data_IF_874207764226
#
_entry.id   IF_874207764226
#
_cell.length_a   1.000
_cell.length_b   1.000
_cell.length_c   1.000
_cell.angle_alpha   90.00
_cell.angle_beta   90.00
_cell.angle_gamma   90.00
#
_symmetry.space_group_name_H-M   'P 1'
#
loop_
_entity.id
_entity.type
_entity.pdbx_description
1 polymer ?
#
# COMPACT_ATOMS: atom_id res chain seq x y z
N UNK A 1 -9.98 -25.52 -3.82
CA UNK A 1 -9.56 -25.08 -2.33
C UNK A 1 -11.17 -24.71 -1.78
N UNK A 2 -11.01 -25.08 -0.56
CA UNK A 2 -12.10 -24.88 -0.04
C UNK A 2 -12.59 -24.53 0.93
N UNK A 3 -14.01 -23.69 1.48
CA UNK A 3 -14.00 -23.17 2.65
C UNK A 3 -13.56 -23.61 3.98
N UNK A 4 -13.31 -24.98 3.83
CA UNK A 4 -12.72 -25.44 5.38
C UNK A 4 -11.61 -24.54 5.46
N UNK A 5 -10.82 -24.72 4.50
CA UNK A 5 -9.45 -24.59 4.23
C UNK A 5 -9.09 -22.78 5.01
N UNK A 6 -9.71 -22.43 4.41
CA UNK A 6 -9.93 -20.98 4.25
C UNK A 6 -10.45 -20.31 5.84
N UNK A 7 -11.07 -21.19 6.17
CA UNK A 7 -11.86 -21.22 7.58
C UNK A 7 -10.68 -21.77 8.80
N UNK A 8 -9.88 -22.66 8.35
CA UNK A 8 -8.87 -22.85 9.47
C UNK A 8 -7.53 -21.80 9.08
N UNK A 9 -7.43 -21.38 7.85
CA UNK A 9 -6.32 -20.15 7.63
C UNK A 9 -6.84 -18.95 8.81
N UNK A 10 -8.05 -18.26 8.48
CA UNK A 10 -8.58 -17.54 9.32
C UNK A 10 -8.33 -17.71 10.95
N UNK A 11 -8.57 -18.94 11.57
CA UNK A 11 -8.39 -18.96 12.70
C UNK A 11 -7.10 -19.36 12.84
N UNK A 12 -6.52 -19.44 12.00
CA UNK A 12 -4.55 -20.12 12.17
C UNK A 12 -4.21 -18.60 12.56
N UNK A 13 -4.54 -17.61 11.72
CA UNK A 13 -4.27 -16.34 12.31
C UNK A 13 -4.41 -15.65 13.09
N UNK A 14 -5.54 -15.75 13.92
CA UNK A 14 -5.73 -15.67 14.98
C UNK A 14 -5.26 -16.26 16.18
N UNK A 15 -5.80 -18.03 16.08
CA UNK A 15 -5.41 -17.92 17.43
C UNK A 15 -4.09 -19.51 17.27
N UNK A 16 -3.62 -19.41 16.11
CA UNK A 16 -2.79 -19.94 15.40
C UNK A 16 -1.80 -20.22 15.92
N UNK A 17 -0.62 -21.66 16.04
CA UNK A 17 0.98 -21.48 15.87
C UNK A 17 0.94 -22.93 15.89
N UNK A 18 2.28 -23.14 15.12
CA UNK A 18 2.79 -24.53 14.44
C UNK A 18 4.57 -24.47 14.87
N UNK A 19 4.77 -25.52 14.69
CA UNK A 19 6.48 -26.07 14.36
C UNK A 19 6.53 -27.58 13.78
N UNK A 20 7.95 -27.57 13.13
CA UNK A 20 7.97 -29.11 12.36
C UNK A 20 7.28 -30.27 13.82
N UNK A 21 7.71 -30.03 14.71
CA UNK A 21 7.69 -31.04 15.74
C UNK A 21 6.65 -31.28 16.71
N UNK A 22 5.80 -29.57 16.92
CA UNK A 22 4.71 -29.40 17.58
C UNK A 22 3.32 -29.88 17.13
N UNK A 23 3.68 -30.23 15.63
CA UNK A 23 2.11 -29.65 14.37
C UNK A 23 1.61 -28.47 14.21
N UNK A 24 0.40 -28.63 13.89
CA UNK A 24 -0.62 -27.02 13.76
C UNK A 24 -1.25 -27.05 14.93
N UNK A 25 -1.08 -25.98 15.91
CA UNK A 25 -1.85 -25.71 17.15
C UNK A 25 -2.66 -24.61 17.01
N UNK A 26 -4.37 -24.60 17.47
CA UNK A 26 -5.06 -23.73 17.59
C UNK A 26 -5.18 -24.01 19.40
N UNK A 27 -5.29 -22.33 20.08
CA UNK A 27 -5.90 -22.38 21.10
C UNK A 27 -7.32 -22.13 20.78
N UNK A 28 -8.20 -22.85 21.83
CA UNK A 28 -9.12 -22.47 22.25
C UNK A 28 -9.24 -21.60 22.98
N UNK A 29 -9.28 -20.43 22.81
CA UNK A 29 -9.90 -19.03 23.92
C UNK A 29 -11.68 -19.90 24.84
N UNK A 30 -12.18 -19.19 25.46
CA UNK A 30 -13.15 -19.54 26.17
C UNK A 30 -14.55 -19.49 25.02
N UNK A 31 -14.83 -18.45 24.12
CA UNK A 31 -15.48 -18.72 22.71
C UNK A 31 -14.93 -20.01 21.78
N UNK A 32 -13.75 -20.37 21.59
CA UNK A 32 -13.60 -21.73 20.90
C UNK A 32 -13.72 -22.62 21.13
N UNK A 33 -14.32 -23.34 21.95
CA UNK A 33 -14.52 -24.28 22.28
C UNK A 33 -16.14 -24.43 21.64
N UNK A 34 -17.10 -23.72 21.45
CA UNK A 34 -18.11 -23.88 20.83
C UNK A 34 -17.33 -23.97 19.36
N UNK A 35 -16.51 -24.29 18.67
CA UNK A 35 -16.02 -23.67 17.57
C UNK A 35 -15.77 -25.26 17.02
N UNK A 36 -15.49 -26.01 18.40
CA UNK A 36 -14.53 -26.97 18.19
C UNK A 36 -15.08 -28.12 17.02
N UNK A 37 -16.16 -28.17 16.76
CA UNK A 37 -16.55 -29.26 16.54
C UNK A 37 -16.11 -29.05 14.94
N UNK A 38 -16.42 -27.49 14.33
CA UNK A 38 -16.14 -27.23 13.38
C UNK A 38 -14.88 -27.46 12.98
N UNK A 39 -14.00 -26.90 13.75
CA UNK A 39 -12.34 -27.10 13.69
C UNK A 39 -12.15 -28.32 13.55
N UNK A 40 -12.52 -29.73 14.43
CA UNK A 40 -12.23 -30.55 13.86
C UNK A 40 -12.48 -30.85 12.86
N UNK A 41 -13.75 -30.72 12.08
CA UNK A 41 -14.31 -31.32 10.89
C UNK A 41 -13.41 -30.80 9.53
N UNK A 42 -13.17 -29.40 9.56
CA UNK A 42 -12.28 -28.58 8.62
C UNK A 42 -10.81 -29.25 8.51
N UNK A 43 -10.41 -29.79 10.18
CA UNK A 43 -8.74 -30.97 9.81
C UNK A 43 -9.06 -32.07 9.10
N UNK A 44 -10.20 -32.77 9.45
CA UNK A 44 -10.34 -33.80 8.76
C UNK A 44 -10.28 -33.50 7.09
N UNK A 45 -11.37 -32.17 6.74
CA UNK A 45 -11.64 -32.35 5.45
C UNK A 45 -10.15 -31.67 4.33
N UNK A 46 -9.56 -30.97 5.33
CA UNK A 46 -8.58 -30.28 4.65
C UNK A 46 -6.99 -31.32 4.73
N UNK A 47 -6.84 -32.28 5.79
CA UNK A 47 -5.81 -33.38 5.89
C UNK A 47 -6.35 -34.20 5.70
N UNK A 48 -7.25 -35.10 6.34
CA UNK A 48 -7.49 -36.25 6.23
C UNK A 48 -7.45 -36.77 7.57
N UNK A 49 -7.27 -35.70 8.27
CA UNK A 49 -6.44 -36.52 9.89
C UNK A 49 -7.67 -35.57 10.84
N UNK A 50 -8.04 -35.74 11.64
CA UNK A 50 -8.32 -35.73 12.92
C UNK A 50 -7.69 -35.20 14.07
N UNK A 51 -7.68 -33.46 14.28
CA UNK A 51 -6.71 -33.16 15.81
C UNK A 51 -7.43 -33.47 16.85
N UNK A 52 -6.65 -33.75 17.91
CA UNK A 52 -6.69 -33.83 18.80
C UNK A 52 -7.27 -32.75 20.14
N UNK A 53 -7.91 -32.63 21.06
CA UNK A 53 -8.41 -31.95 22.07
C UNK A 53 -7.27 -32.20 22.64
N UNK A 54 -6.79 -31.36 23.36
CA UNK A 54 -6.13 -30.90 24.39
C UNK A 54 -6.86 -29.87 25.77
N UNK A 55 -6.61 -30.43 26.63
CA UNK A 55 -7.42 -29.80 27.68
C UNK A 55 -5.97 -29.65 28.82
N UNK A 56 -6.14 -28.49 29.57
CA UNK A 56 -4.94 -28.10 31.09
C UNK A 56 -5.70 -27.33 31.91
N UNK A 57 -5.40 -27.28 33.34
CA UNK A 57 -5.85 -26.72 34.38
C UNK A 57 -5.26 -25.38 34.23
N UNK A 58 -4.50 -25.26 33.67
CA UNK A 58 -3.55 -23.80 33.82
C UNK A 58 -3.90 -23.04 32.65
N UNK A 59 -3.62 -23.85 31.72
CA UNK A 59 -4.25 -22.86 30.36
C UNK A 59 -5.17 -23.31 29.46
N UNK A 60 -5.70 -22.10 28.46
CA UNK A 60 -6.57 -22.62 27.73
C UNK A 60 -6.33 -23.82 26.94
N UNK A 61 -7.62 -24.62 26.22
CA UNK A 61 -7.71 -25.88 25.46
C UNK A 61 -6.96 -25.37 23.99
N UNK A 62 -6.66 -26.44 23.60
CA UNK A 62 -5.81 -26.22 22.52
C UNK A 62 -6.45 -27.77 21.67
N UNK A 63 -6.24 -27.74 20.15
CA UNK A 63 -6.73 -28.06 19.21
C UNK A 63 -5.25 -28.53 18.72
N UNK A 64 -4.73 -29.62 18.43
CA UNK A 64 -3.72 -30.09 18.34
C UNK A 64 -3.27 -31.09 16.62
N UNK A 65 -3.32 -30.91 16.13
CA UNK A 65 -2.64 -32.03 14.42
C UNK A 65 -1.27 -32.40 14.85
N UNK A 66 -0.91 -33.12 15.65
CA UNK A 66 0.75 -33.67 15.09
C UNK A 66 1.03 -34.76 13.96
N UNK A 67 1.29 -33.66 13.21
CA UNK A 67 1.42 -34.51 11.81
C UNK A 67 2.31 -33.38 11.05
N UNK A 68 3.81 -33.99 10.92
CA UNK A 68 5.05 -33.48 10.48
C UNK A 68 4.90 -32.88 9.03
N UNK A 69 4.06 -33.72 8.08
CA UNK A 69 3.70 -33.33 6.74
C UNK A 69 3.02 -32.24 6.43
N UNK A 70 2.11 -32.40 7.04
CA UNK A 70 1.09 -31.37 7.59
C UNK A 70 1.19 -30.38 7.99
N UNK A 71 2.32 -29.65 9.03
CA UNK A 71 2.54 -28.61 9.67
C UNK A 71 4.11 -27.95 9.02
N UNK A 72 4.71 -28.41 8.00
CA UNK A 72 6.00 -28.34 7.04
C UNK A 72 5.24 -27.56 5.97
N UNK A 73 4.10 -28.34 5.57
CA UNK A 73 3.10 -27.92 4.33
C UNK A 73 2.40 -26.42 4.75
N UNK A 74 2.05 -26.67 5.97
CA UNK A 74 1.13 -25.65 6.11
C UNK A 74 1.87 -24.33 6.56
N UNK A 75 3.12 -24.32 6.96
CA UNK A 75 4.29 -22.91 7.25
C UNK A 75 5.04 -22.55 5.52
N UNK A 76 5.44 -23.73 5.31
CA UNK A 76 5.93 -23.52 3.67
C UNK A 76 4.87 -22.59 2.96
N UNK A 77 3.52 -23.55 2.36
CA UNK A 77 3.08 -23.03 1.34
C UNK A 77 1.72 -21.96 1.91
N UNK A 78 1.60 -21.42 2.96
CA UNK A 78 0.95 -20.51 3.57
C UNK A 78 1.36 -19.29 4.13
N UNK A 79 3.11 -19.42 4.02
CA UNK A 79 4.03 -18.33 4.29
C UNK A 79 3.88 -17.84 5.95
N UNK A 80 3.94 -19.29 7.30
CA UNK A 80 3.85 -18.91 8.37
C UNK A 80 5.46 -19.41 9.12
N UNK A 81 6.02 -20.00 7.87
CA UNK A 81 7.56 -20.53 8.49
C UNK A 81 8.33 -18.97 9.18
N UNK A 82 8.81 -19.59 10.36
CA UNK A 82 9.11 -18.09 11.36
C UNK A 82 7.99 -17.29 11.92
N UNK A 83 6.81 -17.77 11.27
CA UNK A 83 5.95 -16.32 11.69
C UNK A 83 5.53 -16.26 13.53
N UNK A 84 5.28 -14.78 13.74
CA UNK A 84 5.08 -14.73 14.89
C UNK A 84 4.03 -14.00 15.31
N UNK A 85 3.27 -13.86 16.30
CA UNK A 85 2.14 -12.83 16.50
C UNK A 85 2.17 -11.43 15.74
N UNK A 86 3.65 -10.90 15.80
CA UNK A 86 3.50 -9.52 15.33
C UNK A 86 4.39 -9.72 13.15
N UNK A 87 4.45 -10.52 13.15
CA UNK A 87 5.07 -11.13 11.49
C UNK A 87 4.45 -11.77 10.58
N UNK A 88 2.92 -12.60 11.25
CA UNK A 88 1.94 -13.21 10.72
C UNK A 88 1.68 -12.35 9.56
N UNK A 89 0.99 -12.81 8.28
CA UNK A 89 0.46 -11.99 7.15
C UNK A 89 -0.62 -12.89 6.52
N UNK A 90 -1.69 -12.25 6.16
CA UNK A 90 -2.89 -12.67 5.26
C UNK A 90 -2.29 -13.56 4.50
N UNK A 91 -2.19 -14.92 4.26
CA UNK A 91 -1.59 -16.02 3.25
C UNK A 91 -1.98 -15.58 1.81
N UNK A 92 -1.38 -15.55 0.67
CA UNK A 92 -1.32 -15.24 -0.79
C UNK A 92 -2.54 -15.67 -1.25
N UNK A 93 -2.74 -16.94 -1.53
CA UNK A 93 -4.38 -17.70 -1.62
C UNK A 93 -5.39 -16.85 -1.85
N UNK A 94 -5.77 -16.08 -0.46
CA UNK A 94 -6.71 -15.39 0.40
C UNK A 94 -7.23 -14.19 -0.39
N UNK A 95 -6.07 -13.71 -1.75
CA UNK A 95 -6.19 -12.71 -2.40
C UNK A 95 -6.81 -13.08 -3.89
N UNK A 96 -6.85 -14.73 -3.97
CA UNK A 96 -6.91 -15.03 -5.45
C UNK A 96 -8.35 -16.36 -5.22
N UNK A 97 -8.91 -16.22 -4.38
CA UNK A 97 -9.86 -17.03 -3.83
C UNK A 97 -11.36 -15.94 -4.47
N UNK A 98 -12.58 -16.32 -4.53
CA UNK A 98 -13.95 -16.10 -4.90
C UNK A 98 -14.07 -15.02 -3.25
N UNK A 99 -15.22 -14.11 -3.48
CA UNK A 99 -15.95 -13.66 -2.18
C UNK A 99 -16.16 -15.08 -1.25
N UNK A 100 -16.83 -15.64 -1.55
CA UNK A 100 -17.09 -16.55 -0.36
C UNK A 100 -16.46 -17.38 0.47
N UNK A 101 -15.50 -17.35 -0.49
CA UNK A 101 -14.00 -18.24 0.03
C UNK A 101 -13.31 -17.07 1.26
N UNK A 102 -13.23 -16.00 0.70
CA UNK A 102 -12.44 -14.62 1.80
C UNK A 102 -13.28 -14.40 2.86
N UNK A 103 -14.79 -14.46 2.87
CA UNK A 103 -15.74 -14.61 3.93
C UNK A 103 -15.12 -15.73 4.55
N UNK A 104 -15.24 -16.90 4.39
CA UNK A 104 -14.80 -18.42 4.96
C UNK A 104 -13.49 -17.63 6.15
N UNK A 105 -12.49 -17.01 5.32
CA UNK A 105 -11.35 -16.65 6.37
C UNK A 105 -11.77 -15.60 7.09
N UNK A 106 -12.29 -14.69 6.93
CA UNK A 106 -13.10 -13.28 7.60
C UNK A 106 -13.76 -14.37 9.07
N UNK A 107 -14.41 -15.17 8.66
CA UNK A 107 -15.33 -15.87 9.38
C UNK A 107 -14.41 -16.95 10.46
N UNK A 108 -13.28 -17.32 10.12
CA UNK A 108 -12.67 -18.08 10.43
C UNK A 108 -11.47 -16.98 11.88
N UNK A 109 -11.04 -16.26 11.65
CA UNK A 109 -10.51 -15.38 12.22
C UNK A 109 -11.45 -14.30 13.18
N UNK A 110 -12.83 -14.08 12.69
CA UNK A 110 -13.59 -13.58 13.98
C UNK A 110 -14.07 -14.71 14.83
N UNK A 111 -13.76 -15.95 14.73
CA UNK A 111 -14.69 -16.80 15.35
C UNK A 111 -13.14 -17.04 16.43
N UNK A 112 -11.87 -17.00 15.96
CA UNK A 112 -10.46 -16.90 16.73
C UNK A 112 -10.58 -15.87 18.15
N UNK A 113 -10.36 -14.62 17.52
CA UNK A 113 -9.78 -13.77 18.35
C UNK A 113 -10.40 -12.21 18.35
N UNK A 114 -11.83 -12.02 17.20
CA UNK A 114 -12.72 -11.11 16.97
C UNK A 114 -13.79 -10.98 17.69
N UNK A 115 -14.11 -9.40 18.10
CA UNK A 115 -14.87 -9.14 18.91
C UNK A 115 -16.21 -8.49 17.91
N UNK A 116 -17.82 -9.41 18.31
CA UNK A 116 -18.97 -9.14 18.36
C UNK A 116 -19.63 -8.71 18.88
N UNK A 117 -20.49 -7.37 19.07
CA UNK A 117 -21.50 -6.52 20.00
C UNK A 117 -22.24 -5.60 19.19
N UNK A 118 -22.83 -5.13 20.15
CA UNK A 118 -24.05 -4.17 19.27
C UNK A 118 -23.43 -3.13 18.20
N UNK A 119 -23.80 -3.32 16.69
CA UNK A 119 -23.50 -2.67 15.85
C UNK A 119 -21.86 -2.53 15.58
N UNK A 120 -21.46 -3.53 15.87
CA UNK A 120 -19.60 -3.50 16.16
C UNK A 120 -19.07 -5.00 15.94
N UNK A 121 -18.14 -5.03 14.72
CA UNK A 121 -17.32 -6.15 14.75
C UNK A 121 -15.86 -5.18 14.66
N UNK A 122 -15.26 -6.42 15.90
CA UNK A 122 -13.31 -6.18 15.11
C UNK A 122 -12.33 -6.47 15.50
N UNK A 123 -11.41 -6.78 14.78
CA UNK A 123 -10.00 -8.15 14.83
C UNK A 123 -8.64 -7.15 15.63
N UNK A 124 -8.31 -7.92 16.40
CA UNK A 124 -7.06 -7.50 16.79
C UNK A 124 -6.09 -7.76 16.82
N UNK A 125 -4.88 -7.31 16.47
CA UNK A 125 -3.92 -7.63 15.87
C UNK A 125 -2.16 -7.15 16.60
N UNK A 126 -0.94 -7.60 16.73
CA UNK A 126 0.17 -7.23 16.97
C UNK A 126 0.95 -7.09 15.68
N UNK A 127 0.33 -7.62 14.65
CA UNK A 127 0.88 -7.18 13.04
C UNK A 127 0.50 -6.12 12.54
N UNK A 128 1.19 -5.85 12.14
CA UNK A 128 1.14 -4.19 11.20
C UNK A 128 0.60 -4.94 9.61
N UNK A 129 1.32 -5.95 9.21
CA UNK A 129 1.06 -6.07 7.97
C UNK A 129 -0.77 -6.84 7.68
N UNK A 130 -0.89 -7.61 9.22
CA UNK A 130 -2.28 -8.13 9.21
C UNK A 130 -3.60 -7.33 9.41
N UNK A 131 -3.23 -6.24 10.19
CA UNK A 131 -3.97 -4.75 10.00
C UNK A 131 -4.43 -4.14 9.02
N UNK A 132 -3.17 -4.15 8.15
CA UNK A 132 -3.02 -3.63 6.88
C UNK A 132 -4.21 -4.33 6.27
N UNK A 133 -3.56 -5.78 6.25
CA UNK A 133 -4.12 -6.95 5.13
C UNK A 133 -5.34 -7.03 5.08
N UNK A 134 -6.14 -7.13 6.73
CA UNK A 134 -7.57 -7.00 6.86
C UNK A 134 -8.30 -5.52 6.81
N UNK A 135 -7.91 -4.78 6.25
CA UNK A 135 -8.42 -3.47 5.69
C UNK A 135 -8.38 -3.52 4.13
N UNK A 136 -7.54 -4.39 3.38
CA UNK A 136 -7.77 -4.56 2.26
C UNK A 136 -8.30 -5.82 1.46
N UNK A 137 -8.65 -6.66 2.32
CA UNK A 137 -9.44 -7.62 2.82
C UNK A 137 -10.91 -7.17 2.50
N UNK A 138 -11.52 -6.61 4.01
CA UNK A 138 -12.59 -5.85 4.05
C UNK A 138 -12.81 -5.22 2.69
N UNK A 139 -12.00 -3.96 1.97
CA UNK A 139 -12.60 -3.25 1.21
C UNK A 139 -12.90 -4.28 -0.02
N UNK A 140 -12.36 -5.06 -0.12
CA UNK A 140 -13.03 -6.50 -1.11
C UNK A 140 -14.15 -6.49 -1.09
N UNK A 141 -15.07 -6.66 -0.35
CA UNK A 141 -16.22 -6.32 0.36
C UNK A 141 -16.90 -5.40 -0.30
N UNK A 142 -16.21 -4.26 -0.31
CA UNK A 142 -16.74 -2.91 -0.35
C UNK A 142 -16.90 -1.87 1.44
N UNK A 143 -16.61 -2.97 2.25
CA UNK A 143 -16.69 -2.81 3.39
C UNK A 143 -15.59 -1.65 3.65
N UNK A 144 -15.72 -0.23 4.37
CA UNK A 144 -14.39 0.70 4.56
C UNK A 144 -14.72 0.38 6.31
N UNK A 145 -13.43 0.12 6.88
CA UNK A 145 -13.05 -0.53 8.29
C UNK A 145 -12.18 0.90 8.69
N UNK A 146 -12.00 1.13 10.22
CA UNK A 146 -11.74 2.35 10.69
C UNK A 146 -10.25 1.22 11.50
N UNK A 147 -9.14 2.00 11.40
CA UNK A 147 -7.75 1.37 11.80
C UNK A 147 -7.88 2.09 13.27
N UNK A 148 -7.16 1.79 14.13
CA UNK A 148 -7.02 2.14 15.16
C UNK A 148 -5.34 1.32 15.70
N UNK A 149 -4.80 2.74 16.09
CA UNK A 149 -3.22 1.90 16.54
C UNK A 149 -3.53 2.51 18.37
N UNK A 150 -2.07 1.36 18.83
CA UNK A 150 -2.05 1.57 20.05
C UNK A 150 -0.69 1.40 20.45
N UNK A 151 -0.27 1.74 20.79
CA UNK A 151 1.24 2.00 21.68
C UNK A 151 1.30 1.38 22.94
N UNK A 152 2.24 0.41 23.48
CA UNK A 152 2.63 -0.06 24.82
C UNK A 152 2.52 1.42 25.50
N UNK A 153 1.80 1.20 26.55
CA UNK A 153 1.74 2.02 27.98
C UNK A 153 2.93 1.84 28.86
N UNK A 154 3.46 0.83 28.88
CA UNK A 154 4.30 -0.03 30.13
C UNK A 154 3.27 -0.18 31.52
N UNK A 155 2.17 0.08 31.19
CA UNK A 155 1.53 -0.27 32.60
C UNK A 155 1.28 -1.60 32.81
N UNK A 156 1.44 -2.16 34.10
CA UNK A 156 1.02 -3.16 34.56
C UNK A 156 0.14 -3.61 34.99
N UNK A 157 -0.90 -4.22 34.76
CA UNK A 157 -1.90 -4.90 35.09
C UNK A 157 -2.41 -5.96 35.40
N UNK A 158 -3.06 -6.46 36.73
CA UNK A 158 -3.37 -7.63 36.91
C UNK A 158 -4.01 -8.22 36.04
N UNK A 159 -4.37 -9.47 34.94
CA UNK A 159 -5.16 -9.84 34.43
C UNK A 159 -5.06 -11.58 34.94
N UNK A 160 -6.50 -11.46 35.56
CA UNK A 160 -6.66 -13.34 35.82
C UNK A 160 -5.50 -13.65 37.32
N UNK A 161 -5.35 -12.59 38.03
CA UNK A 161 -4.21 -12.74 38.92
C UNK A 161 -3.07 -13.02 38.73
N UNK A 162 -2.36 -12.59 37.24
CA UNK A 162 -1.40 -12.47 36.95
C UNK A 162 -0.67 -10.99 36.29
N UNK A 163 0.35 -10.36 36.60
CA UNK A 163 0.86 -9.06 35.80
C UNK A 163 1.06 -9.59 34.81
N UNK A 164 0.72 -8.57 33.71
CA UNK A 164 0.73 -8.49 32.25
C UNK A 164 0.90 -7.10 31.96
N UNK A 165 1.61 -7.00 31.14
CA UNK A 165 2.22 -5.36 30.75
C UNK A 165 2.43 -6.01 28.75
N UNK A 166 1.65 -4.63 28.30
CA UNK A 166 1.91 -4.82 26.66
C UNK A 166 3.23 -4.36 26.52
N UNK A 167 3.75 -5.28 25.39
CA UNK A 167 5.05 -5.29 24.93
C UNK A 167 5.10 -4.29 23.86
N UNK A 168 4.11 -4.82 22.65
CA UNK A 168 4.02 -4.22 21.48
C UNK A 168 3.00 -3.80 20.68
N UNK A 169 2.99 -2.54 19.81
CA UNK A 169 2.05 -2.31 19.23
C UNK A 169 1.12 -3.53 18.79
N UNK A 170 0.15 -2.73 19.08
CA UNK A 170 -1.26 -3.14 18.68
C UNK A 170 -2.25 -2.27 17.60
N UNK A 171 -3.05 -3.03 16.94
CA UNK A 171 -4.05 -2.44 15.99
C UNK A 171 -5.50 -2.59 16.36
N UNK A 172 -6.55 -2.25 15.95
CA UNK A 172 -7.44 -2.81 16.03
C UNK A 172 -8.10 -2.09 14.96
N UNK A 173 -8.94 -2.75 13.99
CA UNK A 173 -9.59 -2.61 13.03
C UNK A 173 -11.22 -3.45 13.30
N UNK A 174 -12.32 -2.07 12.65
CA UNK A 174 -13.26 -2.12 13.19
C UNK A 174 -14.21 -1.65 11.87
N UNK A 175 -15.74 -2.60 12.20
CA UNK A 175 -16.46 -1.94 11.66
C UNK A 175 -17.34 -1.91 12.16
N UNK A 176 -18.75 -0.41 11.89
CA UNK A 176 -19.57 -0.33 12.16
C UNK A 176 -20.79 0.55 11.67
N UNK A 177 -21.11 0.67 10.19
CA UNK A 177 -21.79 0.87 9.92
C UNK A 177 -22.44 -0.22 9.02
N UNK A 178 -24.08 0.31 9.41
CA UNK A 178 -24.98 -0.80 9.11
C UNK A 178 -24.47 -1.52 7.96
N UNK A 179 -24.70 -0.34 6.78
CA UNK A 179 -24.52 -1.21 5.40
C UNK A 179 -23.04 -2.61 5.64
N UNK A 180 -22.03 -1.85 6.01
CA UNK A 180 -20.96 -2.69 5.64
C UNK A 180 -21.10 -3.70 6.60
N UNK A 181 -21.46 -3.95 7.58
CA UNK A 181 -22.36 -4.64 8.59
C UNK A 181 -22.79 -5.69 7.99
N UNK A 182 -23.52 -5.61 7.24
CA UNK A 182 -25.31 -6.27 6.06
C UNK A 182 -23.66 -7.04 5.20
N UNK A 183 -23.12 -6.58 4.36
CA UNK A 183 -22.55 -6.76 3.41
C UNK A 183 -21.29 -7.52 3.67
N UNK A 184 -20.96 -8.06 5.20
CA UNK A 184 -20.43 -9.06 6.11
C UNK A 184 -21.25 -9.62 6.80
N UNK A 185 -22.38 -9.81 6.27
CA UNK A 185 -23.25 -11.37 7.08
C UNK A 185 -23.22 -12.48 6.99
N UNK A 186 -22.30 -12.98 5.56
CA UNK A 186 -22.01 -14.23 5.79
C UNK A 186 -20.67 -14.53 6.47
N UNK A 187 -19.88 -13.58 7.15
CA UNK A 187 -18.65 -13.59 8.12
C UNK A 187 -19.26 -14.15 9.18
N UNK A 188 -20.65 -13.25 10.36
CA UNK A 188 -20.87 -12.95 11.19
C UNK A 188 -21.90 -13.56 11.71
N UNK A 189 -23.26 -14.07 10.52
CA UNK A 189 -24.47 -14.56 10.66
C UNK A 189 -24.77 -16.11 11.62
N UNK A 190 -23.47 -16.89 11.46
CA UNK A 190 -23.48 -17.50 12.28
C UNK A 190 -22.94 -17.96 13.87
N UNK A 191 -22.42 -16.69 14.06
CA UNK A 191 -22.07 -16.57 15.45
C UNK A 191 -22.80 -16.42 16.42
N UNK A 192 -22.49 -17.16 17.61
CA UNK A 192 -23.85 -16.84 18.62
C UNK A 192 -24.48 -15.28 19.53
N UNK A 193 -23.78 -14.41 18.83
CA UNK A 193 -24.46 -13.08 18.96
C UNK A 193 -24.93 -12.17 18.06
N UNK A 194 -24.92 -13.21 16.72
CA UNK A 194 -25.68 -12.48 15.81
C UNK A 194 -26.44 -11.59 15.44
N UNK A 195 -27.29 -11.82 16.47
CA UNK A 195 -28.82 -10.98 16.86
C UNK A 195 -28.13 -9.54 17.14
N UNK A 196 -26.90 -8.99 18.17
CA UNK A 196 -26.21 -8.17 18.51
C UNK A 196 -25.86 -7.23 17.26
N UNK A 197 -25.44 -8.13 16.22
CA UNK A 197 -24.77 -7.22 14.95
C UNK A 197 -25.39 -6.29 14.17
N UNK A 198 -26.97 -6.33 14.35
CA UNK A 198 -28.00 -5.45 13.71
C UNK A 198 -28.92 -4.94 14.43
N UNK A 199 -29.23 -5.40 15.85
CA UNK A 199 -29.74 -5.05 16.52
C UNK A 199 -31.10 -4.51 16.62
N UNK A 200 -32.00 -4.45 17.76
CA UNK A 200 -33.36 -4.36 17.43
C UNK A 200 -34.18 -3.34 16.89
N UNK A 201 -33.33 -2.14 16.41
CA UNK A 201 -34.35 -1.34 15.92
C UNK A 201 -33.82 -0.76 14.69
N UNK A 202 -34.42 -0.56 13.46
CA UNK A 202 -33.87 -0.21 12.05
C UNK A 202 -34.06 1.76 11.96
N UNK A 203 -33.74 2.08 13.28
CA UNK A 203 -33.66 3.66 12.84
C UNK A 203 -32.16 3.68 12.33
N UNK A 204 -31.86 3.72 11.26
CA UNK A 204 -30.32 4.14 10.72
C UNK A 204 -29.90 5.58 11.36
N UNK A 205 -28.73 5.26 12.12
CA UNK A 205 -28.24 6.58 11.84
C UNK A 205 -27.46 7.00 10.48
N UNK A 206 -27.66 8.19 10.38
CA UNK A 206 -26.82 8.39 9.23
C UNK A 206 -25.85 8.09 9.35
N UNK A 207 -25.44 7.51 8.39
CA UNK A 207 -23.73 6.50 7.61
C UNK A 207 -22.75 7.30 8.98
N UNK A 208 -22.07 6.42 9.59
CA UNK A 208 -21.15 6.74 10.28
C UNK A 208 -20.34 6.51 9.99
N UNK A 209 -19.72 7.20 8.08
CA UNK A 209 -18.84 6.84 7.50
C UNK A 209 -18.29 8.22 7.21
N UNK A 210 -16.50 8.54 7.76
CA UNK A 210 -15.53 9.88 7.82
C UNK A 210 -15.15 9.28 6.52
N UNK A 211 -16.02 9.57 5.17
CA UNK A 211 -15.35 9.41 4.04
C UNK A 211 -16.33 10.26 3.05
N UNK A 212 -15.51 10.96 1.87
CA UNK A 212 -16.52 11.51 0.70
C UNK A 212 -16.17 10.60 -0.49
N UNK A 213 -17.62 10.16 -1.08
CA UNK A 213 -17.51 9.50 -1.93
C UNK A 213 -17.05 10.04 -3.28
N UNK A 214 -16.34 9.66 -3.88
CA UNK A 214 -15.85 10.28 -5.13
C UNK A 214 -16.13 9.61 -6.82
N UNK A 215 -15.64 9.62 -7.83
CA UNK A 215 -15.60 8.83 -8.62
C UNK A 215 -15.73 7.22 -8.36
N UNK A 216 -16.07 6.02 -9.56
CA UNK A 216 -15.52 5.22 -9.19
C UNK A 216 -15.85 4.40 -8.08
N UNK A 217 -14.84 3.69 -7.65
CA UNK A 217 -14.37 3.04 -6.45
C UNK A 217 -13.44 3.85 -5.60
N UNK A 218 -13.32 5.18 -5.71
CA UNK A 218 -12.17 5.86 -4.62
C UNK A 218 -13.60 6.97 -4.24
N UNK A 219 -12.72 7.02 -2.44
CA UNK A 219 -12.79 7.83 -1.71
C UNK A 219 -11.93 8.67 -1.08
N UNK A 220 -12.36 10.11 -1.03
CA UNK A 220 -11.47 10.86 -0.18
C UNK A 220 -11.72 10.71 1.58
N UNK A 221 -10.49 10.19 2.16
CA UNK A 221 -10.50 10.44 4.02
C UNK A 221 -9.65 11.59 4.24
N UNK A 222 -10.38 12.03 5.41
CA UNK A 222 -9.50 13.30 5.70
C UNK A 222 -8.55 12.72 6.49
N UNK A 223 -7.77 14.00 6.29
CA UNK A 223 -6.32 14.00 6.88
C UNK A 223 -5.81 14.44 8.03
N UNK A 224 -5.62 13.83 9.14
CA UNK A 224 -5.97 14.10 10.74
C UNK A 224 -4.66 14.77 11.01
N UNK A 225 -3.88 14.25 10.58
CA UNK A 225 -2.26 14.62 10.64
C UNK A 225 -1.02 14.54 9.49
N UNK A 226 -0.28 15.57 9.61
CA UNK A 226 1.00 15.15 8.74
C UNK A 226 1.98 15.58 9.41
N UNK A 227 2.91 14.45 9.55
CA UNK A 227 4.63 14.28 10.23
C UNK A 227 5.04 14.18 9.44
N UNK A 228 6.42 15.06 9.39
CA UNK A 228 7.56 15.09 8.96
C UNK A 228 8.28 13.36 9.62
N UNK A 229 9.34 12.83 8.58
CA UNK A 229 9.94 11.84 8.70
C UNK A 229 11.23 11.70 8.05
N UNK A 230 12.41 10.99 9.01
CA UNK A 230 13.26 10.51 8.03
C UNK A 230 13.11 9.41 7.42
N UNK A 231 13.93 9.00 6.31
CA UNK A 231 13.75 8.26 5.33
C UNK A 231 14.52 7.56 6.30
N UNK A 232 14.32 6.30 6.38
CA UNK A 232 14.45 5.09 7.04
C UNK A 232 15.81 4.66 6.83
N UNK A 233 16.04 4.45 5.57
CA UNK A 233 17.37 3.96 4.46
C UNK A 233 18.17 4.50 4.07
N UNK A 234 17.18 6.17 4.00
CA UNK A 234 17.50 7.73 3.16
C UNK A 234 17.39 7.54 1.76
N UNK A 235 16.54 6.22 1.60
CA UNK A 235 15.67 5.80 -0.24
C UNK A 235 14.36 6.10 -0.16
N UNK A 236 14.17 6.85 -1.00
CA UNK A 236 12.64 6.79 -1.56
C UNK A 236 12.47 5.88 -3.21
N UNK A 237 11.45 5.71 -3.41
CA UNK A 237 10.98 4.86 -4.27
C UNK A 237 9.87 5.26 -4.87
N UNK A 238 9.90 4.44 -5.97
CA UNK A 238 8.30 4.54 -7.20
C UNK A 238 8.43 3.83 -7.49
N UNK A 239 7.22 3.55 -9.04
CA UNK A 239 6.84 2.54 -9.86
C UNK A 239 6.27 3.37 -11.02
N UNK A 240 6.51 3.04 -12.13
CA UNK A 240 5.98 3.49 -13.40
C UNK A 240 5.16 2.41 -13.45
N UNK A 241 3.68 3.03 -13.48
CA UNK A 241 2.67 1.79 -13.78
C UNK A 241 1.56 2.54 -15.60
N UNK A 242 1.89 1.86 -16.43
CA UNK A 242 1.01 1.94 -17.49
C UNK A 242 -0.33 2.15 -17.35
N UNK A 243 -0.37 2.93 -18.38
CA UNK A 243 -2.40 4.30 -18.40
C UNK A 243 -2.49 4.69 -17.44
N UNK A 244 -2.85 4.20 -16.18
CA UNK A 244 -3.55 5.09 -15.34
C UNK A 244 -2.79 5.60 -14.29
N UNK A 245 -1.48 5.93 -14.60
CA UNK A 245 -0.36 6.42 -13.50
C UNK A 245 -0.43 6.66 -11.86
N UNK A 246 -1.26 5.36 -11.46
CA UNK A 246 -1.45 5.23 -9.63
C UNK A 246 -1.40 3.80 -9.67
N UNK A 247 -1.03 3.59 -8.12
CA UNK A 247 -0.66 2.72 -7.55
C UNK A 247 -1.49 2.74 -6.36
N UNK A 248 -1.97 1.55 -5.57
CA UNK A 248 -2.21 1.78 -3.94
C UNK A 248 -0.98 0.71 -2.68
N UNK A 249 -0.79 2.24 -2.21
CA UNK A 249 0.48 1.66 -1.39
C UNK A 249 -0.08 2.19 0.45
N UNK A 250 0.87 2.14 1.44
CA UNK A 250 0.29 2.36 2.27
C UNK A 250 -0.07 1.07 3.44
N UNK A 251 -0.63 1.96 4.72
CA UNK A 251 -1.78 1.12 5.06
C UNK A 251 -2.96 1.33 5.25
N UNK A 252 -3.31 0.21 4.94
CA UNK A 252 -5.35 0.43 4.35
C UNK A 252 -5.47 0.55 3.21
N UNK A 253 -4.79 0.84 2.25
CA UNK A 253 -5.11 1.00 0.95
C UNK A 253 -4.91 2.03 0.37
N UNK A 254 -3.92 3.19 0.08
CA UNK A 254 -4.00 4.36 -0.29
C UNK A 254 -3.88 4.92 -1.29
N UNK A 255 -4.67 5.24 -2.61
CA UNK A 255 -4.30 5.66 -4.14
C UNK A 255 -3.33 6.63 -3.97
N UNK A 256 -2.01 6.07 -4.61
CA UNK A 256 -1.09 7.34 -4.67
C UNK A 256 -0.52 7.23 -6.49
N UNK A 257 0.01 8.17 -7.03
CA UNK A 257 0.25 8.22 -8.13
C UNK A 257 1.66 8.12 -8.55
N UNK A 258 2.10 7.71 -9.73
CA UNK A 258 3.76 7.41 -9.73
C UNK A 258 4.23 8.94 -10.17
N UNK A 259 5.64 9.26 -9.56
CA UNK A 259 6.12 10.12 -10.57
C UNK A 259 7.27 9.76 -11.73
N UNK A 260 6.67 10.34 -13.14
CA UNK A 260 6.99 9.71 -14.22
C UNK A 260 8.50 9.74 -14.56
N UNK A 261 9.13 9.17 -15.02
CA UNK A 261 10.39 8.93 -15.40
C UNK A 261 10.60 8.03 -16.87
N UNK A 262 9.40 9.00 -18.16
CA UNK A 262 9.95 8.92 -19.10
C UNK A 262 10.47 9.78 -20.15
N UNK A 263 10.24 9.54 -21.43
CA UNK A 263 11.20 10.49 -22.43
C UNK A 263 10.27 11.94 -22.05
N UNK A 264 9.48 12.02 -22.02
CA UNK A 264 8.68 13.58 -22.20
C UNK A 264 7.92 14.26 -21.04
N UNK A 265 8.64 14.02 -19.62
CA UNK A 265 8.44 14.37 -18.42
C UNK A 265 7.93 15.78 -17.93
N UNK A 266 7.49 16.40 -19.38
CA UNK A 266 6.83 17.86 -19.24
C UNK A 266 5.70 17.75 -19.04
N UNK A 267 4.71 16.67 -19.73
CA UNK A 267 3.14 16.76 -19.69
C UNK A 267 2.85 16.37 -18.57
N UNK A 268 3.86 15.43 -17.74
CA UNK A 268 3.27 14.91 -16.05
C UNK A 268 3.49 15.95 -15.34
N UNK A 269 4.59 17.09 -15.41
CA UNK A 269 5.14 17.88 -15.31
C UNK A 269 3.34 18.99 -15.08
N UNK A 270 3.03 19.28 -16.19
CA UNK A 270 2.47 20.27 -16.46
C UNK A 270 0.72 20.22 -15.57
N UNK A 271 0.47 18.62 -15.80
CA UNK A 271 -0.71 17.71 -15.09
C UNK A 271 -0.07 18.08 -13.35
N UNK A 272 0.73 17.77 -13.13
CA UNK A 272 0.88 18.27 -11.54
C UNK A 272 0.85 19.41 -10.79
N UNK A 273 1.62 20.47 -11.60
CA UNK A 273 1.56 21.71 -11.47
C UNK A 273 0.41 22.22 -11.47
N UNK A 274 -0.60 21.67 -12.17
CA UNK A 274 -2.43 22.44 -12.33
C UNK A 274 -3.06 21.93 -10.97
N UNK A 275 -2.49 20.25 -11.01
CA UNK A 275 -3.16 19.46 -9.78
C UNK A 275 -2.86 20.65 -7.80
N UNK A 276 -1.72 20.63 -8.07
CA UNK A 276 -1.06 21.06 -6.77
C UNK A 276 -1.48 22.90 -6.99
N UNK A 277 -1.78 23.36 -7.90
CA UNK A 277 -2.12 24.79 -7.85
C UNK A 277 -3.53 24.61 -7.50
N UNK A 278 -4.32 24.00 -7.69
CA UNK A 278 -5.67 23.70 -8.05
C UNK A 278 -6.51 23.94 -7.06
N UNK A 279 -5.78 22.54 -6.15
CA UNK A 279 -6.48 21.53 -4.91
C UNK A 279 -5.15 21.56 -3.82
N UNK A 280 -3.79 22.27 -3.82
CA UNK A 280 -3.07 22.23 -2.81
C UNK A 280 -2.05 23.55 -2.94
N UNK A 281 -2.74 24.63 -3.53
CA UNK A 281 -1.69 26.05 -3.75
C UNK A 281 -0.83 26.22 -2.50
N UNK A 282 -1.27 26.03 -1.40
CA UNK A 282 -0.68 26.18 -0.20
C UNK A 282 1.45 25.53 -0.27
N UNK A 283 1.05 24.77 -0.87
CA UNK A 283 2.17 23.71 -0.96
C UNK A 283 2.98 24.73 -1.94
N UNK A 284 2.24 25.51 -2.72
CA UNK A 284 3.99 26.05 -3.76
C UNK A 284 3.94 27.32 -2.69
N UNK A 285 2.67 28.00 -2.34
CA UNK A 285 2.84 29.29 -1.30
C UNK A 285 3.87 29.20 -0.28
N UNK A 286 4.20 28.10 0.13
CA UNK A 286 4.95 27.49 1.21
C UNK A 286 6.51 26.91 0.52
N UNK A 287 6.64 26.77 -0.95
CA UNK A 287 7.64 26.44 -1.56
C UNK A 287 8.46 25.30 -1.06
N UNK A 288 6.97 24.00 -1.06
CA UNK A 288 7.34 22.75 -0.71
C UNK A 288 7.48 21.69 -2.08
N UNK A 289 7.22 22.58 -2.74
CA UNK A 289 7.40 21.92 -4.47
C UNK A 289 8.79 22.23 -5.24
N UNK A 290 9.29 21.29 -5.78
CA UNK A 290 10.49 21.19 -6.30
C UNK A 290 10.13 20.25 -7.08
N UNK A 291 11.17 20.76 -8.83
CA UNK A 291 10.83 19.86 -9.64
C UNK A 291 12.92 19.14 -9.62
N UNK A 292 13.08 18.19 -10.06
CA UNK A 292 14.14 17.62 -10.26
C UNK A 292 14.57 17.96 -11.63
N UNK A 293 15.93 18.27 -11.74
CA UNK A 293 16.55 18.47 -13.03
C UNK A 293 17.55 17.65 -13.59
N UNK A 294 17.10 16.32 -14.54
CA UNK A 294 17.97 15.81 -14.92
C UNK A 294 19.15 16.61 -16.23
N UNK A 295 20.00 15.96 -15.95
CA UNK A 295 20.95 16.05 -17.45
C UNK A 295 20.23 16.23 -18.56
N UNK A 296 20.97 17.03 -19.46
CA UNK A 296 20.28 17.22 -21.06
C UNK A 296 21.47 15.96 -22.01
N UNK A 297 22.73 16.01 -21.47
CA UNK A 297 23.87 15.21 -21.80
C UNK A 297 24.54 14.36 -21.17
N UNK A 298 25.18 13.70 -21.90
CA UNK A 298 26.56 12.81 -21.19
C UNK A 298 27.55 12.66 -22.04
N UNK A 299 28.86 13.31 -21.76
CA UNK A 299 29.94 13.51 -22.65
C UNK A 299 30.75 11.99 -22.28
N UNK A 300 31.21 11.28 -22.62
CA UNK A 300 31.98 10.18 -22.03
C UNK A 300 33.15 10.32 -23.17
N UNK A 301 34.79 10.24 -22.82
CA UNK A 301 36.26 9.90 -23.51
C UNK A 301 36.64 8.79 -22.55
N UNK A 302 36.78 7.74 -22.64
CA UNK A 302 37.41 6.47 -21.96
C UNK A 302 37.44 6.54 -20.94
N UNK A 303 37.83 6.85 -19.77
CA UNK A 303 37.37 6.78 -18.68
C UNK A 303 36.70 8.00 -18.16
N UNK A 304 36.70 9.19 -18.54
CA UNK A 304 36.49 10.55 -18.25
C UNK A 304 35.20 10.68 -18.48
N UNK A 305 33.73 10.85 -17.73
CA UNK A 305 32.56 10.83 -18.69
C UNK A 305 32.03 12.45 -17.39
N UNK A 306 31.45 12.98 -17.70
CA UNK A 306 30.45 14.53 -17.62
C UNK A 306 28.99 14.58 -17.77
N UNK A 307 28.37 14.78 -16.94
CA UNK A 307 26.66 15.28 -16.97
C UNK A 307 26.66 16.77 -17.65
N UNK A 308 26.06 16.96 -18.65
CA UNK A 308 25.54 18.50 -18.63
C UNK A 308 23.97 18.70 -18.96
N UNK A 309 23.93 19.99 -18.23
CA UNK A 309 22.77 20.50 -17.87
C UNK A 309 22.57 21.32 -19.48
N UNK A 310 22.99 21.53 -20.14
CA UNK A 310 22.57 22.38 -20.89
C UNK A 310 23.38 22.39 -22.11
N UNK A 311 23.05 23.07 -23.09
CA UNK A 311 23.74 23.08 -24.76
C UNK A 311 25.29 23.73 -24.28
N UNK A 312 25.18 24.41 -23.87
CA UNK A 312 26.44 25.86 -23.15
C UNK A 312 27.52 24.47 -22.85
N UNK A 313 27.25 23.97 -21.42
CA UNK A 313 27.77 23.15 -20.85
C UNK A 313 28.67 22.10 -21.81
N UNK A 314 27.53 21.43 -22.88
CA UNK A 314 28.05 19.78 -23.67
C UNK A 314 28.98 20.86 -24.18
N UNK A 315 28.92 21.65 -25.24
CA UNK A 315 30.08 22.33 -25.91
C UNK A 315 30.94 22.55 -25.85
N UNK A 316 31.21 23.52 -24.20
CA UNK A 316 32.10 23.62 -23.61
C UNK A 316 33.12 22.05 -23.25
N UNK A 317 32.45 21.18 -22.83
CA UNK A 317 33.07 20.01 -22.02
C UNK A 317 33.38 18.76 -22.83
N UNK A 318 32.34 19.22 -24.70
CA UNK A 318 33.09 18.43 -25.87
C UNK A 318 34.64 19.19 -26.50
N UNK A 319 34.38 20.55 -26.33
CA UNK A 319 35.75 21.55 -26.74
C UNK A 319 36.84 21.10 -26.08
N UNK A 320 36.32 20.87 -24.23
CA UNK A 320 37.87 20.77 -23.20
C UNK A 320 37.94 18.92 -23.13
N UNK A 321 37.27 18.29 -23.94
CA UNK A 321 37.69 16.82 -23.79
C UNK A 321 37.99 16.27 -24.80
N UNK A 322 38.17 17.56 -26.66
CA UNK A 322 38.37 17.56 -27.88
C UNK A 322 39.85 18.12 -27.73
N UNK A 323 40.38 18.87 -27.25
CA UNK A 323 41.61 19.81 -27.32
C UNK A 323 42.62 19.47 -26.38
N UNK A 324 43.79 18.76 -27.16
CA UNK A 324 44.73 18.02 -26.63
C UNK A 324 45.03 16.85 -26.96
N UNK A 325 44.59 15.63 -27.81
CA UNK A 325 44.39 14.74 -28.01
C UNK A 325 43.78 14.29 -29.75
N UNK A 326 44.41 14.46 -30.93
CA UNK A 326 44.27 14.11 -32.19
C UNK A 326 42.98 13.42 -32.39
N UNK A 327 42.15 14.14 -32.84
CA UNK A 327 40.71 13.65 -33.32
C UNK A 327 39.81 13.92 -32.30
N UNK A 328 38.42 13.72 -32.79
CA UNK A 328 37.36 13.24 -32.54
C UNK A 328 36.86 11.84 -31.86
N UNK A 329 37.83 10.93 -32.08
CA UNK A 329 38.05 9.34 -32.12
C UNK A 329 38.04 9.26 -30.38
N UNK A 330 36.93 8.65 -30.31
CA UNK A 330 36.65 8.40 -28.75
C UNK A 330 36.00 8.72 -27.87
N UNK A 331 35.75 10.15 -28.44
CA UNK A 331 34.28 11.09 -27.47
C UNK A 331 33.29 10.38 -27.59
N UNK A 332 32.24 9.85 -26.99
CA UNK A 332 30.71 9.84 -26.75
C UNK A 332 29.78 10.87 -26.09
N UNK A 333 28.72 11.52 -27.09
CA UNK A 333 28.02 12.42 -26.72
C UNK A 333 26.43 11.45 -27.00
N UNK A 334 25.73 11.14 -25.43
CA UNK A 334 24.76 10.91 -25.86
C UNK A 334 23.76 11.90 -25.05
N UNK A 335 22.33 12.45 -25.83
CA UNK A 335 21.58 12.82 -25.57
C UNK A 335 20.68 12.14 -24.36
N UNK A 336 20.70 13.28 -23.53
CA UNK A 336 18.95 12.36 -22.88
C UNK A 336 17.98 13.19 -22.83
N UNK A 337 16.68 12.54 -23.43
CA UNK A 337 15.03 12.85 -23.75
C UNK A 337 14.23 12.96 -22.73
N UNK A 338 14.83 12.25 -21.70
CA UNK A 338 13.54 11.78 -20.77
C UNK A 338 14.58 11.06 -19.35
N UNK A 339 14.09 10.56 -18.09
CA UNK A 339 14.81 9.76 -17.26
C UNK A 339 14.61 8.31 -17.58
N UNK A 340 14.01 8.01 -18.62
CA UNK A 340 13.65 6.70 -18.85
C UNK A 340 14.90 5.99 -19.69
N UNK A 341 15.79 7.04 -20.63
CA UNK A 341 17.01 6.62 -21.03
C UNK A 341 18.07 6.44 -20.61
N UNK A 342 18.29 6.55 -18.83
CA UNK A 342 19.07 6.12 -17.75
C UNK A 342 18.85 5.25 -17.54
N UNK A 343 20.22 4.29 -17.23
CA UNK A 343 20.17 3.14 -16.22
C UNK A 343 20.26 3.83 -14.81
N UNK A 344 20.04 2.49 -14.21
CA UNK A 344 19.20 2.42 -12.28
C UNK A 344 20.62 3.65 -11.85
N UNK A 345 21.78 3.44 -12.30
CA UNK A 345 23.02 3.86 -11.63
C UNK A 345 23.41 5.09 -11.75
N UNK A 346 23.01 5.94 -13.09
CA UNK A 346 22.95 7.06 -13.43
C UNK A 346 21.72 7.95 -13.08
N UNK A 347 21.02 7.13 -13.27
CA UNK A 347 19.44 7.83 -12.60
C UNK A 347 20.11 8.42 -11.04
N UNK A 348 20.38 7.40 -10.24
CA UNK A 348 20.85 7.75 -8.90
C UNK A 348 22.04 9.01 -8.57
N UNK A 349 23.07 9.08 -9.73
CA UNK A 349 23.83 9.96 -9.59
C UNK A 349 23.67 11.28 -9.75
N UNK A 350 22.79 11.04 -11.03
CA UNK A 350 22.80 12.63 -11.50
C UNK A 350 20.96 13.64 -10.85
N UNK A 351 19.93 12.40 -10.76
CA UNK A 351 19.02 13.11 -10.21
C UNK A 351 18.41 12.77 -8.78
N UNK A 352 18.72 11.39 -8.61
CA UNK A 352 17.84 10.86 -7.42
C UNK A 352 18.62 11.37 -5.87
N UNK A 353 20.11 11.27 -6.07
CA UNK A 353 20.84 11.13 -4.90
C UNK A 353 20.61 12.35 -4.19
N UNK A 354 20.49 12.68 -2.67
CA UNK A 354 20.25 14.29 -1.72
C UNK A 354 21.15 14.94 -2.01
N UNK A 355 22.09 14.36 -2.17
CA UNK A 355 23.77 15.10 -1.99
C UNK A 355 24.32 15.69 -3.17
N UNK A 356 23.51 15.25 -4.59
CA UNK A 356 24.34 15.82 -5.76
C UNK A 356 22.95 16.13 -6.71
N UNK A 357 21.99 16.33 -6.36
CA UNK A 357 20.91 16.33 -7.05
C UNK A 357 20.91 17.99 -7.11
N UNK A 358 20.69 18.43 -8.60
CA UNK A 358 19.97 19.58 -8.59
C UNK A 358 18.12 19.70 -8.61
N UNK A 359 17.66 20.32 -7.78
CA UNK A 359 16.37 20.57 -8.04
C UNK A 359 15.83 22.23 -8.35
N UNK A 360 14.25 22.60 -8.93
CA UNK A 360 14.21 24.01 -9.46
C UNK A 360 12.80 24.09 -8.37
N UNK A 361 12.81 25.14 -7.89
CA UNK A 361 11.75 25.47 -6.33
C UNK A 361 10.82 25.82 -7.47
N UNK A 362 9.47 25.65 -7.33
CA UNK A 362 8.36 26.05 -7.86
C UNK A 362 7.57 27.36 -7.33
N UNK A 363 7.44 28.74 -8.19
CA UNK A 363 6.75 29.54 -7.65
C UNK A 363 5.73 30.04 -8.61
N UNK A 364 5.02 30.88 -7.22
CA UNK A 364 3.52 31.44 -7.97
C UNK A 364 3.67 31.97 -9.53
N UNK A 365 5.06 32.67 -10.23
CA UNK A 365 4.95 33.40 -11.28
C UNK A 365 5.03 32.21 -12.52
N UNK A 366 5.39 31.30 -12.18
CA UNK A 366 5.53 30.64 -13.12
C UNK A 366 3.99 29.49 -13.28
N UNK A 367 3.41 29.81 -12.76
CA UNK A 367 1.72 29.58 -12.62
C UNK A 367 0.52 30.50 -13.76
N UNK A 368 1.10 31.49 -13.62
CA UNK A 368 -0.16 32.70 -14.46
C UNK A 368 0.37 32.14 -15.82
N UNK A 369 2.04 32.11 -16.06
CA UNK A 369 2.32 31.75 -17.62
C UNK A 369 1.62 30.41 -18.07
N UNK A 370 1.47 29.21 -16.93
CA UNK A 370 1.04 28.09 -17.39
C UNK A 370 -0.43 27.49 -17.76
N UNK A 371 -1.05 28.20 -16.49
CA UNK A 371 -3.02 28.56 -16.90
C UNK A 371 -3.16 28.93 -17.87
N UNK A 372 -2.87 29.88 -18.26
CA UNK A 372 -3.25 31.40 -20.01
C UNK A 372 -2.63 29.47 -20.88
N UNK A 373 -1.46 29.17 -20.77
CA UNK A 373 -1.15 27.44 -21.80
C UNK A 373 -2.30 26.75 -21.73
N UNK A 374 -2.56 26.33 -20.53
CA UNK A 374 -3.11 25.24 -20.48
C UNK A 374 -4.91 25.32 -20.67
N UNK A 375 -5.21 26.50 -20.58
CA UNK A 375 -6.37 27.35 -20.70
C UNK A 375 -6.86 27.29 -22.11
N UNK A 376 -5.78 27.90 -23.07
CA UNK A 376 -5.53 27.69 -24.35
C UNK A 376 -5.94 26.34 -25.25
N UNK A 377 -4.82 25.76 -24.60
CA UNK A 377 -4.96 24.25 -25.31
C UNK A 377 -5.14 23.14 -25.03
N UNK A 378 -5.81 23.17 -23.85
CA UNK A 378 -6.68 22.28 -22.91
C UNK A 378 -8.50 22.40 -23.27
N UNK A 379 -8.72 23.84 -23.29
CA UNK A 379 -9.81 23.91 -23.32
C UNK A 379 -11.04 23.88 -24.25
N UNK A 380 -12.23 24.34 -24.35
CA UNK A 380 -12.92 23.58 -25.12
C UNK A 380 -12.93 24.56 -26.74
N UNK A 381 -12.33 25.39 -26.71
CA UNK A 381 -12.22 26.49 -27.71
C UNK A 381 -11.12 25.68 -28.92
N UNK A 382 -11.70 25.47 -29.81
CA UNK A 382 -10.80 24.73 -30.75
C UNK A 382 -10.21 25.70 -31.67
N UNK A 383 -10.56 26.76 -31.71
CA UNK A 383 -9.68 28.35 -32.81
C UNK A 383 -8.95 28.41 -32.01
N UNK A 384 -8.74 28.85 -30.75
CA UNK A 384 -7.85 29.48 -29.96
C UNK A 384 -6.65 28.57 -29.79
N UNK A 385 -7.14 27.49 -29.53
CA UNK A 385 -5.86 26.32 -29.86
C UNK A 385 -5.32 26.34 -30.98
N UNK A 386 -6.04 26.53 -31.89
CA UNK A 386 -5.37 26.03 -33.44
C UNK A 386 -3.97 27.35 -33.61
N UNK A 387 -5.31 28.66 -33.52
CA UNK A 387 -3.77 29.79 -33.79
C UNK A 387 -2.87 29.47 -32.56
N UNK A 388 -3.20 29.35 -31.84
CA UNK A 388 -1.93 29.29 -30.77
C UNK A 388 -0.60 28.21 -31.34
N UNK A 389 -0.76 27.20 -31.69
CA UNK A 389 -0.74 26.26 -31.98
C UNK A 389 0.11 26.18 -33.82
N UNK A 390 0.20 27.56 -34.77
CA UNK A 390 0.53 27.76 -35.58
C UNK A 390 1.11 28.93 -35.39
N UNK A 391 0.87 30.11 -34.40
CA UNK A 391 2.07 31.12 -33.95
C UNK A 391 3.12 30.53 -33.39
N UNK A 392 3.48 29.30 -33.17
CA UNK A 392 4.16 28.75 -31.95
C UNK A 392 4.69 27.46 -32.70
N UNK A 393 4.59 27.46 -33.71
CA UNK A 393 4.93 25.77 -34.77
C UNK A 393 6.34 25.56 -35.02
N UNK A 394 6.88 27.02 -35.08
CA UNK A 394 8.38 27.48 -35.11
C UNK A 394 9.09 27.25 -33.91
N UNK A 395 8.59 27.16 -32.72
CA UNK A 395 9.19 27.11 -31.13
C UNK A 395 9.48 25.57 -31.35
N UNK A 396 8.90 24.97 -31.68
CA UNK A 396 9.17 23.67 -31.17
C UNK A 396 10.37 22.97 -31.71
N UNK A 397 10.85 22.41 -30.37
CA UNK A 397 12.02 21.72 -30.50
C UNK A 397 11.79 20.43 -30.51
N UNK A 398 10.97 19.57 -29.89
CA UNK A 398 10.51 18.31 -29.70
C UNK A 398 8.99 18.08 -30.53
N UNK A 399 9.71 17.38 -31.61
CA UNK A 399 8.20 17.24 -32.76
C UNK A 399 8.37 15.52 -33.01
N UNK A 400 7.82 14.32 -32.31
CA UNK A 400 8.13 12.90 -32.66
C UNK A 400 6.98 13.16 -34.28
N UNK A 401 8.23 12.78 -35.14
CA UNK A 401 7.68 12.62 -36.10
C UNK A 401 7.73 10.99 -36.24
N UNK A 402 6.58 10.25 -36.28
CA UNK A 402 6.21 8.71 -36.55
C UNK A 402 6.79 7.94 -38.02
#
# INVERSE_FOLDING_TARGET
VTPDLLFLLGFYVAEGSGSPRAGIRLALGARGETWTSELIRAFETVFGRTPKLHRSEDRVAELRLVDRIAALTWSHVFGFEGATATTKRIPDLVWRVSEPLRAAFLRGWLFGDGTVADRHLAWATSSRDLASGLAYLLSSFGVVASISEREPDGVVRTIRGRDCVTRNTHWSVTVTATEDLERLRAVWETEPRAERVLGSSPKAQPTNRRFTELSGDLMALPVTSVREVEATNGMVYDFSVEEDENFVAGMGGLCCHNTDADVDGSHIRTLLMTFFFRQMPQLIEQGHLYIAIPPLYRVKRGKEEVYCYSDDEKDRMVKRMSDGKSGSKGLQVQRYKGLGEMNPEQLWETTLNPETRTMRLVRLDDMVSADEIFTKLMGDAVEPRREWIEAHADKVQNLDLV
#
